data_IF_690261205542
#
_entry.id   IF_690261205542
#
_cell.length_a   1.000
_cell.length_b   1.000
_cell.length_c   1.000
_cell.angle_alpha   90.00
_cell.angle_beta   90.00
_cell.angle_gamma   90.00
#
_symmetry.space_group_name_H-M   'P 1'
#
loop_
_entity.id
_entity.type
_entity.pdbx_description
1 polymer ?
#
# COMPACT_ATOMS: atom_id res chain seq x y z
N UNK A 1 -18.41 -18.00 34.85
CA UNK A 1 -19.33 -17.42 33.72
C UNK A 1 -18.79 -17.54 32.45
N UNK A 2 -19.74 -17.82 31.80
CA UNK A 2 -19.42 -18.50 30.52
C UNK A 2 -18.63 -17.25 29.74
N UNK A 3 -17.50 -17.30 28.66
CA UNK A 3 -17.50 -16.20 27.78
C UNK A 3 -18.40 -16.30 26.54
N UNK A 4 -19.04 -14.89 26.70
CA UNK A 4 -19.95 -14.18 25.64
C UNK A 4 -19.14 -13.98 24.12
N UNK A 5 -19.15 -14.94 23.08
CA UNK A 5 -18.32 -14.98 22.10
C UNK A 5 -18.63 -13.70 21.33
N UNK A 6 -19.70 -13.68 20.76
CA UNK A 6 -20.43 -12.05 20.33
C UNK A 6 -19.87 -10.97 20.54
N UNK A 7 -20.03 -10.79 22.19
CA UNK A 7 -19.53 -9.91 22.88
C UNK A 7 -18.46 -9.49 22.51
N UNK A 8 -16.85 -10.78 22.55
CA UNK A 8 -16.05 -10.36 22.42
C UNK A 8 -15.19 -10.37 21.33
N UNK A 9 -15.63 -10.90 20.12
CA UNK A 9 -15.72 -10.81 19.06
C UNK A 9 -16.09 -9.00 17.95
N UNK A 10 -17.23 -8.58 18.95
CA UNK A 10 -18.02 -7.25 18.37
C UNK A 10 -16.62 -6.15 19.07
N UNK A 11 -16.28 -6.50 19.87
CA UNK A 11 -14.81 -5.83 21.11
C UNK A 11 -13.98 -5.61 20.13
N UNK A 12 -13.36 -6.83 19.55
CA UNK A 12 -12.00 -6.70 19.05
C UNK A 12 -12.47 -6.36 17.63
N UNK A 13 -13.68 -7.06 16.87
CA UNK A 13 -14.04 -5.75 15.63
C UNK A 13 -13.70 -4.59 15.53
N UNK A 14 -14.32 -3.41 16.23
CA UNK A 14 -14.31 -2.33 16.49
C UNK A 14 -12.56 -1.77 17.11
N UNK A 15 -12.29 -2.64 17.67
CA UNK A 15 -10.57 -2.31 18.20
C UNK A 15 -9.46 -2.08 16.96
N UNK A 16 -9.78 -3.39 16.05
CA UNK A 16 -9.18 -2.96 14.66
C UNK A 16 -9.49 -1.88 13.92
N UNK A 17 -11.09 -1.72 13.62
CA UNK A 17 -11.18 -0.60 13.02
C UNK A 17 -10.58 0.46 13.67
N UNK A 18 -10.65 1.05 14.97
CA UNK A 18 -10.19 1.94 15.50
C UNK A 18 -8.84 2.26 14.99
N UNK A 19 -7.77 0.96 15.59
CA UNK A 19 -6.62 0.95 14.71
C UNK A 19 -6.26 1.46 13.59
N UNK A 20 -6.75 0.88 12.39
CA UNK A 20 -6.88 0.98 11.50
C UNK A 20 -7.30 2.59 11.22
N UNK A 21 -7.99 3.37 11.31
CA UNK A 21 -8.10 4.30 11.19
C UNK A 21 -7.07 5.34 12.13
N UNK A 22 -6.54 5.11 12.70
CA UNK A 22 -5.36 6.14 13.47
C UNK A 22 -4.12 5.75 12.59
N UNK A 23 -4.05 4.59 12.02
CA UNK A 23 -2.86 4.07 10.82
C UNK A 23 -2.55 5.14 9.93
N UNK A 24 -3.08 5.84 9.13
CA UNK A 24 -3.82 6.70 8.45
C UNK A 24 -3.27 8.03 8.92
N UNK A 25 -3.96 8.44 9.83
CA UNK A 25 -3.95 9.94 10.49
C UNK A 25 -2.35 10.00 10.71
N UNK A 26 -1.80 8.71 11.90
CA UNK A 26 -0.70 8.82 12.16
C UNK A 26 0.71 9.04 11.14
N UNK A 27 0.04 8.69 9.78
CA UNK A 27 0.81 8.85 8.91
C UNK A 27 0.98 10.52 8.43
N UNK A 28 0.15 11.24 8.32
CA UNK A 28 -0.22 12.87 7.77
C UNK A 28 0.16 13.52 9.09
N UNK A 29 -0.08 13.27 11.00
CA UNK A 29 0.39 13.95 11.63
C UNK A 29 2.24 13.91 11.53
N UNK A 30 2.86 12.73 11.70
CA UNK A 30 4.23 12.77 11.12
C UNK A 30 4.79 13.53 10.25
N UNK A 31 4.01 13.38 8.59
CA UNK A 31 4.10 14.46 7.93
C UNK A 31 4.33 16.23 8.13
N UNK A 32 3.19 16.32 8.69
CA UNK A 32 3.03 17.58 9.28
C UNK A 32 4.01 18.11 10.17
N UNK A 33 4.61 17.17 11.44
CA UNK A 33 5.78 17.52 12.06
C UNK A 33 7.22 17.47 11.13
N UNK A 34 7.49 16.32 10.27
CA UNK A 34 8.55 16.47 9.26
C UNK A 34 8.72 17.86 8.31
N UNK A 35 7.07 18.47 8.32
CA UNK A 35 7.47 19.77 7.39
C UNK A 35 7.52 21.38 8.27
N UNK A 36 7.44 20.89 9.43
CA UNK A 36 7.53 22.08 10.41
C UNK A 36 9.37 21.87 10.69
N UNK A 37 9.89 20.77 10.47
CA UNK A 37 11.05 20.55 11.20
C UNK A 37 12.08 21.25 9.80
N UNK A 38 11.61 20.54 8.61
CA UNK A 38 12.39 20.33 7.61
C UNK A 38 12.26 22.00 7.44
N UNK A 39 11.32 23.39 7.65
CA UNK A 39 12.02 24.60 7.45
C UNK A 39 10.92 25.37 6.45
N UNK A 40 11.03 26.23 6.00
CA UNK A 40 9.80 26.99 4.45
C UNK A 40 10.21 26.89 3.49
N UNK A 41 11.24 26.41 3.12
CA UNK A 41 11.71 26.08 1.53
C UNK A 41 11.17 24.85 1.10
N UNK A 42 10.68 24.02 2.11
CA UNK A 42 10.26 22.08 1.42
C UNK A 42 8.83 22.43 1.23
N UNK A 43 8.99 21.81 -0.11
CA UNK A 43 7.79 21.18 -0.60
C UNK A 43 7.15 19.91 0.36
N UNK A 44 6.33 20.23 0.72
CA UNK A 44 5.09 18.92 1.40
C UNK A 44 5.12 17.79 0.80
N UNK A 45 5.44 17.22 -1.24
CA UNK A 45 5.55 16.53 -1.50
C UNK A 45 6.37 15.90 -1.13
N UNK A 46 7.59 16.57 -1.40
CA UNK A 46 8.90 15.81 -1.33
C UNK A 46 8.92 15.13 0.01
N UNK A 47 8.80 15.41 0.91
CA UNK A 47 8.40 14.56 2.67
C UNK A 47 7.75 13.64 2.10
N UNK A 48 5.95 13.51 1.38
CA UNK A 48 5.49 12.50 1.42
C UNK A 48 5.67 11.61 0.24
N UNK A 49 6.99 11.74 -0.50
CA UNK A 49 7.14 10.98 -1.40
C UNK A 49 8.62 10.29 -0.88
N UNK A 50 9.62 10.64 0.07
CA UNK A 50 10.35 10.52 0.77
C UNK A 50 10.18 9.13 1.57
N UNK A 51 9.19 9.68 2.36
CA UNK A 51 8.46 8.97 3.48
C UNK A 51 7.85 7.78 2.81
N UNK A 52 6.95 7.88 1.76
CA UNK A 52 6.93 6.62 1.04
C UNK A 52 7.68 5.75 0.52
N UNK A 53 8.82 6.38 -0.43
CA UNK A 53 10.08 5.40 -0.59
C UNK A 53 10.59 4.50 0.84
N UNK A 54 11.20 5.44 1.46
CA UNK A 54 11.41 4.86 2.53
C UNK A 54 10.65 3.35 3.31
N UNK A 55 9.52 3.39 4.08
CA UNK A 55 8.30 3.06 4.33
C UNK A 55 8.36 1.56 2.79
N UNK A 56 8.59 2.16 1.58
CA UNK A 56 8.36 0.91 0.51
C UNK A 56 9.56 -0.24 0.93
N UNK A 57 10.74 0.56 0.89
CA UNK A 57 12.03 -0.22 1.23
C UNK A 57 11.57 -1.61 2.43
N UNK A 58 11.32 -0.86 3.32
CA UNK A 58 11.32 -1.51 4.43
C UNK A 58 10.19 -3.14 4.32
N UNK A 59 9.12 -2.38 4.02
CA UNK A 59 8.26 -3.49 3.73
C UNK A 59 8.61 -4.58 2.94
N UNK A 60 9.40 -3.90 1.75
CA UNK A 60 10.27 -4.72 0.56
C UNK A 60 10.67 -6.22 0.72
N UNK A 61 11.25 -5.60 2.04
CA UNK A 61 12.41 -6.49 3.07
C UNK A 61 11.59 -7.64 3.59
N UNK A 62 10.80 -6.80 4.18
CA UNK A 62 9.81 -7.78 4.88
C UNK A 62 9.01 -8.85 4.61
N UNK A 63 8.84 -8.67 3.11
CA UNK A 63 8.28 -9.59 1.85
C UNK A 63 8.63 -11.03 1.50
N UNK A 64 10.53 -10.18 1.72
CA UNK A 64 11.45 -12.08 1.16
C UNK A 64 10.72 -13.12 1.70
N UNK A 65 10.75 -12.82 2.96
CA UNK A 65 10.73 -14.36 3.83
C UNK A 65 9.77 -15.36 3.57
N UNK A 66 8.57 -14.56 2.63
CA UNK A 66 7.14 -15.56 2.15
C UNK A 66 7.12 -15.24 0.45
N UNK A 67 7.90 -14.53 -0.31
CA UNK A 67 7.82 -15.35 -1.54
C UNK A 67 8.65 -16.45 -1.96
N UNK A 68 8.06 -17.15 -2.83
CA UNK A 68 9.09 -18.18 -3.53
C UNK A 68 8.86 -18.16 -5.20
N UNK A 69 9.87 -17.78 -5.82
CA UNK A 69 9.95 -18.39 -6.77
C UNK A 69 9.97 -19.64 -7.52
N UNK A 70 10.25 -20.56 -6.90
CA UNK A 70 10.07 -22.17 -6.95
C UNK A 70 9.11 -22.64 -7.29
N UNK A 71 7.64 -21.65 -6.71
CA UNK A 71 6.68 -22.53 -7.23
C UNK A 71 6.01 -22.19 -8.44
N UNK A 72 6.87 -21.28 -9.39
CA UNK A 72 6.35 -20.72 -10.66
C UNK A 72 6.34 -19.78 -10.80
N UNK A 73 6.26 -19.07 -11.57
CA UNK A 73 6.10 -17.45 -12.33
C UNK A 73 5.08 -17.18 -11.93
N UNK A 74 3.50 -17.70 -12.18
CA UNK A 74 2.36 -17.18 -12.04
C UNK A 74 1.65 -17.06 -10.71
N UNK A 75 2.53 -18.41 -9.60
CA UNK A 75 2.41 -18.21 -8.38
C UNK A 75 2.80 -16.96 -7.64
N UNK A 76 4.18 -17.03 -8.25
CA UNK A 76 4.90 -15.84 -7.60
C UNK A 76 4.08 -14.38 -7.60
N UNK A 77 4.03 -14.42 -8.92
CA UNK A 77 2.91 -12.79 -9.24
C UNK A 77 2.28 -12.70 -8.00
N UNK A 78 1.16 -13.66 -8.05
CA UNK A 78 0.01 -14.23 -7.22
C UNK A 78 0.32 -13.81 -5.65
N UNK A 79 1.64 -14.01 -5.43
CA UNK A 79 1.78 -13.97 -4.06
C UNK A 79 2.55 -12.46 -3.92
N UNK A 80 3.40 -11.86 -4.96
CA UNK A 80 3.83 -10.31 -4.74
C UNK A 80 1.87 -9.76 -4.85
N UNK A 81 1.32 -9.42 -5.74
CA UNK A 81 -0.08 -9.27 -5.80
C UNK A 81 -0.68 -8.97 -4.72
N UNK A 82 -0.84 -10.54 -4.14
CA UNK A 82 -1.50 -10.44 -2.76
C UNK A 82 -1.08 -9.83 -1.43
N UNK A 83 0.10 -9.96 -1.77
CA UNK A 83 1.17 -9.32 -0.58
C UNK A 83 0.77 -7.71 -0.38
N UNK A 84 0.82 -7.03 -1.54
CA UNK A 84 0.60 -6.03 -2.00
C UNK A 84 -0.54 -5.59 -1.38
N UNK A 85 -1.59 -6.03 -2.22
CA UNK A 85 -3.17 -5.71 -1.84
C UNK A 85 -3.45 -6.20 -0.26
N UNK A 86 -2.51 -6.78 0.12
CA UNK A 86 -3.16 -6.72 1.64
C UNK A 86 -2.35 -6.35 2.38
N UNK A 87 -1.70 -5.20 2.46
CA UNK A 87 -1.35 -3.53 2.47
C UNK A 87 -2.73 -3.16 2.95
N UNK A 88 -3.43 -3.10 1.57
CA UNK A 88 -4.82 -1.97 2.02
C UNK A 88 -5.33 -2.67 3.13
N UNK A 89 -5.70 -3.82 3.26
CA UNK A 89 -6.27 -4.60 4.25
C UNK A 89 -5.75 -4.58 6.15
N UNK A 90 -4.64 -4.68 5.79
CA UNK A 90 -4.37 -3.86 7.02
C UNK A 90 -4.31 -2.25 7.50
N UNK A 91 -4.23 -1.53 6.75
CA UNK A 91 -4.99 -0.42 6.73
C UNK A 91 -6.63 0.12 6.56
N UNK A 92 -7.27 -1.10 6.39
CA UNK A 92 -8.86 -0.67 6.47
C UNK A 92 -9.46 -0.47 5.27
N UNK A 93 -8.73 -0.73 4.69
CA UNK A 93 -9.08 -1.18 2.54
C UNK A 93 -9.81 -2.65 2.40
N UNK A 94 -10.03 -2.33 1.19
CA UNK A 94 -10.72 -3.50 0.69
C UNK A 94 -9.85 -3.59 -0.62
N UNK A 95 -8.89 -4.61 -0.98
CA UNK A 95 -8.39 -4.88 -2.28
C UNK A 95 -8.25 -6.73 -2.21
N UNK A 96 -8.15 -6.38 -3.73
CA UNK A 96 -7.51 -8.11 -3.91
C UNK A 96 -6.60 -7.78 -5.27
N UNK A 97 -5.94 -8.84 -5.48
CA UNK A 97 -5.05 -9.27 -6.79
C UNK A 97 -5.53 -10.35 -7.62
N UNK A 98 -5.82 -9.77 -8.70
CA UNK A 98 -6.48 -11.05 -10.14
C UNK A 98 -5.09 -10.99 -10.92
N UNK A 99 -5.32 -12.39 -11.94
CA UNK A 99 -4.13 -12.86 -12.89
C UNK A 99 -4.69 -11.88 -14.09
N UNK A 100 -3.73 -12.02 -14.55
CA UNK A 100 -3.17 -10.62 -16.19
C UNK A 100 -3.47 -11.80 -17.11
N UNK A 101 -3.13 -11.09 -18.26
CA UNK A 101 -3.23 -12.33 -19.73
C UNK A 101 -2.05 -13.62 -19.52
N UNK A 102 -1.32 -13.41 -19.16
CA UNK A 102 -0.22 -13.81 -18.83
C UNK A 102 0.42 -13.93 -17.68
N UNK A 103 1.09 -15.61 -17.10
CA UNK A 103 2.13 -15.36 -16.05
C UNK A 103 2.70 -14.40 -15.71
N UNK A 104 3.44 -13.81 -15.59
CA UNK A 104 3.96 -12.38 -15.82
C UNK A 104 2.98 -11.56 -15.73
N UNK A 105 1.41 -11.28 -15.11
CA UNK A 105 1.12 -9.93 -15.01
C UNK A 105 0.33 -10.21 -13.98
N UNK A 106 0.09 -9.49 -13.32
CA UNK A 106 -1.50 -9.04 -12.25
C UNK A 106 -2.21 -8.09 -11.83
N UNK A 107 -3.14 -7.85 -11.91
CA UNK A 107 -3.43 -6.83 -11.86
C UNK A 107 -3.98 -6.43 -9.89
N UNK A 108 -3.61 -4.87 -9.45
CA UNK A 108 -4.01 -5.09 -7.78
C UNK A 108 -5.16 -3.96 -7.96
N UNK A 109 -6.42 -4.62 -7.30
CA UNK A 109 -7.36 -3.52 -7.45
C UNK A 109 -7.97 -2.89 -6.09
N UNK A 110 -8.25 -2.22 -5.70
CA UNK A 110 -8.74 -1.64 -4.32
C UNK A 110 -10.25 -0.64 -4.62
N UNK A 111 -10.51 -1.53 -4.16
CA UNK A 111 -12.51 -0.65 -4.05
C UNK A 111 -12.67 0.53 -3.02
N UNK A 112 -12.14 0.17 -1.67
CA UNK A 112 -12.18 0.95 -0.48
C UNK A 112 -11.13 1.48 0.10
N UNK A 113 -10.57 2.64 0.05
CA UNK A 113 -9.34 3.13 0.66
C UNK A 113 -9.24 4.07 1.27
N UNK A 114 -8.90 4.08 2.69
CA UNK A 114 -9.17 5.03 3.71
C UNK A 114 -8.01 5.93 3.39
N UNK A 115 -7.02 6.19 2.59
CA UNK A 115 -6.17 6.91 2.89
C UNK A 115 -6.61 8.70 1.93
N UNK A 116 -7.35 8.90 1.25
CA UNK A 116 -7.98 10.18 0.73
C UNK A 116 -8.88 10.62 1.87
N UNK A 117 -9.24 9.60 2.45
CA UNK A 117 -10.51 10.20 3.75
C UNK A 117 -9.27 10.79 4.69
N UNK A 118 -8.62 10.34 5.04
CA UNK A 118 -7.58 10.29 6.16
C UNK A 118 -7.00 11.50 5.52
N UNK A 119 -6.44 11.93 4.48
CA UNK A 119 -5.69 13.25 3.67
C UNK A 119 -6.34 14.27 3.42
N UNK A 120 -7.63 14.40 3.61
CA UNK A 120 -8.32 15.12 3.23
C UNK A 120 -8.74 16.01 4.71
N UNK A 121 -9.04 15.31 5.90
CA UNK A 121 -8.53 15.56 7.21
C UNK A 121 -7.29 16.86 7.37
N UNK A 122 -6.17 16.42 6.70
CA UNK A 122 -5.24 17.29 7.19
C UNK A 122 -5.33 18.33 5.67
N UNK A 123 -6.04 18.53 5.42
CA UNK A 123 -5.88 19.33 3.92
C UNK A 123 -4.68 18.71 2.58
N UNK A 124 -4.46 17.67 2.70
CA UNK A 124 -3.17 17.01 1.71
C UNK A 124 -3.65 16.75 0.54
N UNK A 125 -3.47 17.50 -0.14
CA UNK A 125 -3.66 17.25 -2.24
C UNK A 125 -3.88 15.91 -2.43
N UNK A 126 -5.23 15.42 -3.14
CA UNK A 126 -5.21 14.10 -3.18
C UNK A 126 -4.30 13.92 -4.25
N UNK A 127 -3.59 14.55 -5.05
CA UNK A 127 -2.71 14.10 -5.93
C UNK A 127 -1.10 13.88 -5.23
N UNK A 128 -1.27 14.15 -4.86
CA UNK A 128 0.00 13.40 -3.14
C UNK A 128 -0.03 12.40 -2.82
N UNK A 129 -1.61 11.82 -2.56
CA UNK A 129 -2.23 10.77 -2.30
C UNK A 129 -1.89 9.84 -3.25
N UNK A 130 -2.03 9.94 -4.35
CA UNK A 130 -1.80 9.52 -5.65
C UNK A 130 -0.25 8.88 -6.28
N UNK A 131 0.60 10.02 -6.07
CA UNK A 131 1.80 9.99 -6.33
C UNK A 131 2.48 9.07 -5.37
N UNK A 132 2.15 9.50 -4.00
CA UNK A 132 2.86 8.39 -2.63
C UNK A 132 2.56 7.04 -2.45
N UNK A 133 0.94 6.82 -3.07
CA UNK A 133 1.09 5.49 -3.08
C UNK A 133 1.60 4.76 -4.02
N UNK A 134 2.05 5.34 -5.21
CA UNK A 134 2.45 4.64 -6.44
C UNK A 134 4.08 4.39 -6.32
N UNK A 135 4.71 5.11 -5.37
CA UNK A 135 6.24 5.69 -5.69
C UNK A 135 6.24 4.39 -4.21
N UNK A 136 5.81 4.36 -3.05
CA UNK A 136 5.66 3.61 -2.07
C UNK A 136 5.85 2.15 -2.88
N UNK A 137 4.58 1.59 -3.58
CA UNK A 137 4.74 0.58 -4.38
C UNK A 137 6.23 0.10 -5.22
N UNK A 138 6.20 1.23 -5.88
CA UNK A 138 7.25 0.95 -6.69
C UNK A 138 8.89 0.22 -5.88
N UNK A 139 9.30 0.75 -5.14
CA UNK A 139 10.18 0.82 -4.29
C UNK A 139 10.08 -0.39 -3.18
N UNK A 140 8.57 -1.05 -2.69
CA UNK A 140 8.55 -2.16 -2.27
C UNK A 140 9.36 -3.34 -3.49
N UNK A 141 9.35 -2.77 -5.00
CA UNK A 141 9.41 -3.73 -5.55
C UNK A 141 11.46 -3.69 -6.59
N UNK A 142 11.90 -2.93 -5.95
CA UNK A 142 13.24 -2.71 -5.60
C UNK A 142 14.16 -3.83 -5.04
N UNK A 143 13.72 -3.76 -4.12
CA UNK A 143 14.38 -5.31 -3.44
C UNK A 143 14.02 -6.50 -3.55
N UNK A 144 12.83 -6.58 -3.73
CA UNK A 144 12.55 -7.74 -4.36
C UNK A 144 12.77 -8.41 -5.67
N UNK A 145 13.08 -7.46 -6.60
CA UNK A 145 13.69 -7.56 -8.03
C UNK A 145 15.32 -7.80 -7.58
N UNK A 146 15.75 -6.99 -6.85
CA UNK A 146 17.01 -7.14 -6.64
C UNK A 146 17.53 -8.96 -5.45
N UNK A 147 16.42 -8.81 -4.89
CA UNK A 147 16.91 -10.14 -4.22
C UNK A 147 16.80 -11.52 -5.07
N UNK A 148 15.85 -11.59 -5.88
CA UNK A 148 14.83 -12.85 -6.53
C UNK A 148 16.36 -12.70 -7.66
N UNK A 149 16.63 -11.64 -8.52
CA UNK A 149 17.25 -10.99 -10.26
C UNK A 149 16.00 -11.16 -11.25
N UNK A 150 15.06 -10.57 -10.63
CA UNK A 150 13.90 -10.88 -11.31
C UNK A 150 13.29 -9.08 -11.30
N UNK A 151 13.21 -8.81 -12.96
CA UNK A 151 13.01 -7.23 -12.86
C UNK A 151 11.47 -7.26 -12.85
N UNK A 152 10.95 -6.85 -11.94
CA UNK A 152 9.52 -6.48 -11.84
C UNK A 152 9.05 -4.88 -11.40
N UNK A 153 8.60 -4.76 -12.18
CA UNK A 153 7.42 -3.54 -12.23
C UNK A 153 6.20 -3.16 -11.75
N UNK A 154 5.74 -1.97 -11.49
CA UNK A 154 4.49 -1.45 -11.38
C UNK A 154 4.14 -0.30 -11.60
N UNK A 155 2.58 -0.23 -12.24
CA UNK A 155 2.20 1.41 -12.97
C UNK A 155 1.14 1.45 -12.52
N UNK A 156 0.48 2.45 -11.78
CA UNK A 156 -0.76 2.96 -11.51
C UNK A 156 -1.43 3.55 -12.99
N UNK A 157 -2.65 2.53 -13.06
CA UNK A 157 -3.51 2.47 -14.59
C UNK A 157 -4.84 3.47 -14.12
N UNK A 158 -5.21 3.59 -12.75
CA UNK A 158 -6.25 3.85 -11.99
C UNK A 158 -6.08 4.49 -10.52
N UNK A 159 -6.63 6.21 -10.08
CA UNK A 159 -6.26 6.45 -8.81
C UNK A 159 -8.04 6.58 -8.09
N UNK A 160 -8.13 6.29 -7.04
CA UNK A 160 -9.58 7.00 -6.20
C UNK A 160 -9.25 8.64 -6.29
N UNK A 161 -8.15 9.08 -5.64
CA UNK A 161 -8.03 10.35 -5.35
C UNK A 161 -8.19 11.33 -6.88
N UNK A 162 -7.74 10.31 -7.88
CA UNK A 162 -8.35 11.36 -9.04
C UNK A 162 -9.51 11.08 -9.48
N UNK A 163 -10.78 10.27 -8.93
CA UNK A 163 -12.01 10.08 -9.32
C UNK A 163 -11.76 9.13 -10.19
N UNK A 164 -11.68 8.21 -10.18
CA UNK A 164 -11.97 7.16 -10.98
C UNK A 164 -12.56 5.85 -10.19
N UNK A 165 -12.97 6.03 -9.24
CA UNK A 165 -13.61 5.11 -8.25
C UNK A 165 -12.97 3.86 -8.04
N UNK A 166 -11.70 3.34 -8.18
CA UNK A 166 -10.95 2.32 -7.60
C UNK A 166 -9.49 3.05 -7.66
N UNK A 167 -8.33 2.28 -7.09
CA UNK A 167 -7.12 2.15 -7.34
C UNK A 167 -7.30 0.80 -8.44
N UNK A 168 -5.98 0.84 -9.36
CA UNK A 168 -5.82 -0.08 -10.35
C UNK A 168 -4.24 0.13 -10.68
N UNK A 169 -3.83 -1.06 -9.98
CA UNK A 169 -2.15 -1.45 -10.37
C UNK A 169 -2.29 -2.21 -11.24
N UNK A 170 -1.20 -2.52 -12.46
CA UNK A 170 -0.43 -3.37 -13.19
C UNK A 170 0.86 -3.87 -12.30
N UNK A 171 0.66 -5.06 -11.83
CA UNK A 171 2.21 -5.86 -11.57
C UNK A 171 2.75 -6.76 -12.67
N UNK A 172 3.79 -6.45 -12.96
CA UNK A 172 4.14 -7.14 -14.45
C UNK A 172 6.03 -7.16 -13.83
N UNK A 173 6.35 -8.32 -14.94
CA UNK A 173 7.63 -8.68 -15.09
C UNK A 173 8.24 -8.42 -16.39
N UNK A 174 9.25 -7.13 -16.39
CA UNK A 174 10.01 -6.78 -17.34
C UNK A 174 10.96 -7.61 -17.97
N UNK A 175 10.64 -7.81 -19.26
CA UNK A 175 11.32 -8.79 -20.39
C UNK A 175 12.68 -8.21 -20.15
#
# INVERSE_FOLDING_TARGET
MPVNSEKEITKLWRNLHNAQDEICKTYYRWREVAIELAGPDVKPLDIGLKAAEMMGKDIGKNLLPRLNWLKGEEVFMMMVGNALAGIWSTEGGIAFAEKGENSGEVFIKCTRCPWPTAAKGFGVPMEEVALTRERFFQTILEDVSIFLNINLKIEMLKAIPRGQGEWLFRLYKEE
#
